data_IF_141052758760
#
_entry.id   IF_141052758760
#
_cell.length_a   1.000
_cell.length_b   1.000
_cell.length_c   1.000
_cell.angle_alpha   90.00
_cell.angle_beta   90.00
_cell.angle_gamma   90.00
#
_symmetry.space_group_name_H-M   'P 1'
#
loop_
_entity.id
_entity.type
_entity.pdbx_description
1 polymer ?
#
# COMPACT_ATOMS: atom_id res chain seq x y z
N UNK A 1 -0.95 -74.14 56.30
CA UNK A 1 -0.97 -72.80 56.66
C UNK A 1 -0.04 -72.15 55.61
N UNK A 2 1.03 -72.68 54.93
CA UNK A 2 1.65 -72.53 53.63
C UNK A 2 0.91 -71.90 52.68
N UNK A 3 0.06 -72.82 51.98
CA UNK A 3 -0.95 -72.44 50.95
C UNK A 3 -2.05 -71.24 51.15
N UNK A 4 -2.32 -71.22 52.46
CA UNK A 4 -3.55 -69.68 52.55
C UNK A 4 -2.66 -68.31 53.02
N UNK A 5 -1.26 -68.58 53.14
CA UNK A 5 -0.44 -67.52 52.93
C UNK A 5 -0.11 -66.86 51.29
N UNK A 6 -0.16 -68.15 50.63
CA UNK A 6 -0.02 -67.61 49.16
C UNK A 6 -0.69 -67.58 48.24
N UNK A 7 -2.31 -67.94 48.52
CA UNK A 7 -3.53 -67.54 48.07
C UNK A 7 -3.86 -65.67 48.97
N UNK A 8 -3.52 -65.10 49.90
CA UNK A 8 -3.61 -63.63 50.58
C UNK A 8 -2.60 -63.18 49.84
N UNK A 9 -1.30 -63.55 49.68
CA UNK A 9 -0.28 -62.70 49.14
C UNK A 9 -0.91 -62.56 47.17
N UNK A 10 -0.96 -63.37 46.37
CA UNK A 10 -1.59 -63.05 45.25
C UNK A 10 -2.51 -62.26 45.25
N UNK A 11 -3.39 -62.36 46.15
CA UNK A 11 -5.13 -61.17 46.08
C UNK A 11 -4.40 -60.31 46.39
N UNK A 12 -3.54 -60.08 47.22
CA UNK A 12 -3.31 -58.28 47.48
C UNK A 12 -2.28 -57.97 45.59
N UNK A 13 -1.38 -59.06 45.46
CA UNK A 13 -0.80 -58.21 44.37
C UNK A 13 -2.02 -57.74 42.94
N UNK A 14 -2.88 -59.03 43.16
CA UNK A 14 -3.83 -58.26 41.74
C UNK A 14 -4.32 -56.86 42.38
N UNK A 15 -4.57 -56.87 43.74
CA UNK A 15 -5.63 -55.26 44.06
C UNK A 15 -4.51 -54.38 43.94
N UNK A 16 -3.31 -54.59 44.15
CA UNK A 16 -2.12 -53.41 44.27
C UNK A 16 -1.91 -52.85 42.94
N UNK A 17 -2.29 -53.97 41.80
CA UNK A 17 -1.97 -53.85 40.32
C UNK A 17 -2.88 -53.52 39.71
N UNK A 18 -4.31 -53.64 40.22
CA UNK A 18 -5.69 -52.99 39.41
C UNK A 18 -5.39 -51.60 40.04
N UNK A 19 -5.10 -50.94 41.12
CA UNK A 19 -5.09 -49.80 41.98
C UNK A 19 -4.24 -49.08 41.08
N UNK A 20 -3.09 -49.61 40.70
CA UNK A 20 -1.86 -48.76 39.72
C UNK A 20 -2.88 -48.71 38.49
N UNK A 21 -3.03 -49.44 37.82
CA UNK A 21 -3.90 -49.88 36.52
C UNK A 21 -4.90 -48.39 36.51
N UNK A 22 -6.08 -48.64 37.26
CA UNK A 22 -7.06 -47.48 37.56
C UNK A 22 -6.26 -46.36 37.42
N UNK A 23 -5.04 -45.41 38.76
CA UNK A 23 -4.42 -44.28 38.41
C UNK A 23 -3.75 -44.00 37.35
N UNK A 24 -2.97 -45.40 36.65
CA UNK A 24 -2.58 -44.63 35.48
C UNK A 24 -3.56 -44.47 34.39
N UNK A 25 -4.88 -44.95 34.19
CA UNK A 25 -5.86 -44.70 33.26
C UNK A 25 -6.20 -43.23 33.85
N UNK A 26 -6.61 -42.59 34.86
CA UNK A 26 -7.01 -42.22 34.80
C UNK A 26 -6.38 -40.64 34.60
N UNK A 27 -4.97 -40.96 34.90
CA UNK A 27 -3.87 -39.81 34.71
C UNK A 27 -4.01 -39.56 32.80
N UNK A 28 -3.51 -40.72 32.10
CA UNK A 28 -3.54 -40.58 30.84
C UNK A 28 -5.10 -40.21 30.42
N UNK A 29 -6.62 -40.22 30.76
CA UNK A 29 -7.66 -39.55 30.16
C UNK A 29 -7.32 -38.40 30.51
N UNK A 30 -6.82 -37.69 31.74
CA UNK A 30 -7.04 -36.30 31.95
C UNK A 30 -5.82 -35.39 31.39
N UNK A 31 -4.66 -36.71 30.90
CA UNK A 31 -3.52 -35.86 30.01
C UNK A 31 -4.00 -35.81 28.50
N UNK A 32 -5.12 -36.70 27.86
CA UNK A 32 -5.64 -36.58 26.88
C UNK A 32 -6.50 -35.60 26.93
N UNK A 33 -7.86 -35.00 27.98
CA UNK A 33 -8.03 -34.19 27.65
C UNK A 33 -7.81 -33.28 27.49
N UNK A 34 -6.39 -32.53 28.29
CA UNK A 34 -5.63 -31.97 28.44
C UNK A 34 -5.27 -31.41 26.85
N UNK A 35 -5.14 -32.22 25.93
CA UNK A 35 -4.06 -32.09 24.66
C UNK A 35 -5.17 -31.87 24.15
N UNK A 36 -6.66 -32.65 23.95
CA UNK A 36 -8.24 -32.17 23.04
C UNK A 36 -8.07 -31.11 23.25
N UNK A 37 -8.19 -30.41 24.49
CA UNK A 37 -8.40 -28.79 24.84
C UNK A 37 -7.86 -28.02 23.64
N UNK A 38 -6.38 -28.11 24.02
CA UNK A 38 -5.41 -27.43 23.01
C UNK A 38 -5.49 -27.76 21.87
N UNK A 39 -5.26 -29.07 21.30
CA UNK A 39 -6.25 -29.02 20.01
C UNK A 39 -7.05 -28.04 19.74
N UNK A 40 -8.19 -28.39 20.58
CA UNK A 40 -9.59 -27.34 20.18
C UNK A 40 -9.26 -25.72 19.73
N UNK A 41 -8.50 -25.42 21.43
CA UNK A 41 -8.02 -23.95 21.37
C UNK A 41 -7.37 -23.57 20.10
N UNK A 42 -5.86 -24.31 19.72
CA UNK A 42 -5.34 -24.27 18.66
C UNK A 42 -6.03 -24.12 17.04
N UNK A 43 -7.27 -24.99 16.76
CA UNK A 43 -8.26 -24.95 15.66
C UNK A 43 -8.74 -23.94 15.90
N UNK A 44 -9.29 -23.41 16.84
CA UNK A 44 -9.86 -21.61 16.94
C UNK A 44 -9.08 -21.10 16.30
N UNK A 45 -7.79 -20.59 17.12
CA UNK A 45 -7.09 -19.60 16.42
C UNK A 45 -6.42 -19.54 14.99
N UNK A 46 -6.25 -21.25 14.71
CA UNK A 46 -6.43 -21.14 12.97
C UNK A 46 -7.28 -20.52 11.83
N UNK A 47 -8.21 -20.48 12.78
CA UNK A 47 -9.98 -20.42 11.81
C UNK A 47 -9.93 -19.12 12.43
N UNK A 48 -9.43 -18.15 13.23
CA UNK A 48 -9.40 -16.75 13.50
C UNK A 48 -8.60 -15.78 12.32
N UNK A 49 -7.02 -16.66 12.75
CA UNK A 49 -6.47 -16.35 11.87
C UNK A 49 -6.39 -16.44 10.11
N UNK A 50 -7.26 -17.22 9.88
CA UNK A 50 -7.56 -17.70 8.34
C UNK A 50 -8.35 -16.54 8.32
N UNK A 51 -9.79 -16.15 8.90
CA UNK A 51 -10.23 -14.86 8.38
C UNK A 51 -9.95 -14.04 8.63
N UNK A 52 -8.90 -13.43 9.29
CA UNK A 52 -8.03 -12.27 9.54
C UNK A 52 -7.27 -11.90 8.40
N UNK A 53 -6.55 -12.84 7.45
CA UNK A 53 -6.21 -13.14 6.20
C UNK A 53 -6.76 -12.91 5.31
N UNK A 54 -7.85 -13.18 5.00
CA UNK A 54 -8.86 -13.14 4.21
C UNK A 54 -9.17 -12.23 3.76
N UNK A 55 -9.65 -11.24 5.53
CA UNK A 55 -10.38 -10.15 5.23
C UNK A 55 -8.91 -8.98 5.10
N UNK A 56 -7.80 -9.51 5.61
CA UNK A 56 -6.74 -8.25 4.55
C UNK A 56 -6.61 -8.63 3.42
N UNK A 57 -6.22 -9.78 2.63
CA UNK A 57 -6.37 -9.87 1.35
C UNK A 57 -7.46 -9.20 0.52
N UNK A 58 -8.79 -9.04 0.77
CA UNK A 58 -10.13 -8.53 0.39
C UNK A 58 -9.20 -6.70 1.00
N UNK A 59 -9.08 -5.98 1.41
CA UNK A 59 -8.26 -5.16 1.82
C UNK A 59 -7.56 -4.36 1.25
N UNK A 60 -6.07 -5.22 0.75
CA UNK A 60 -5.30 -5.30 0.27
C UNK A 60 -5.66 -5.15 -1.29
N UNK A 61 -6.69 -5.97 -1.71
CA UNK A 61 -6.79 -6.15 -3.06
C UNK A 61 -7.97 -4.40 -3.54
N UNK A 62 -8.39 -4.06 -2.83
CA UNK A 62 -9.20 -2.52 -2.71
C UNK A 62 -8.39 -1.47 -2.56
N UNK A 63 -7.05 -1.36 -1.73
CA UNK A 63 -6.31 -1.02 -1.71
C UNK A 63 -5.46 -0.99 -3.24
N UNK A 64 -5.45 -1.68 -3.69
CA UNK A 64 -4.54 -1.88 -4.85
C UNK A 64 -5.45 -1.50 -5.62
N UNK A 65 -6.56 -1.29 -5.84
CA UNK A 65 -7.80 -0.94 -7.30
C UNK A 65 -7.74 0.48 -7.09
N UNK A 66 -7.19 1.20 -5.68
CA UNK A 66 -7.02 2.50 -5.37
C UNK A 66 -6.09 3.26 -5.87
N UNK A 67 -4.96 2.78 -5.76
CA UNK A 67 -3.57 3.46 -5.95
C UNK A 67 -3.72 3.25 -7.67
N UNK A 68 -4.29 2.15 -8.47
CA UNK A 68 -4.10 2.03 -9.76
C UNK A 68 -5.34 2.89 -10.32
N UNK A 69 -6.11 3.58 -9.85
CA UNK A 69 -6.95 4.86 -10.10
C UNK A 69 -6.23 6.24 -9.38
N UNK A 70 -5.46 6.12 -8.54
CA UNK A 70 -4.96 7.45 -8.00
C UNK A 70 -3.56 7.58 -9.73
N UNK A 71 -2.96 6.58 -10.08
CA UNK A 71 -1.65 6.70 -10.91
C UNK A 71 -2.45 6.99 -12.50
N UNK A 72 -3.85 6.95 -12.58
CA UNK A 72 -4.34 6.86 -13.92
C UNK A 72 -4.39 8.36 -13.80
N UNK A 73 -5.32 9.12 -12.35
CA UNK A 73 -5.26 10.38 -12.27
C UNK A 73 -4.11 11.28 -12.45
N UNK A 74 -2.90 10.50 -11.89
CA UNK A 74 -1.93 11.43 -12.15
C UNK A 74 -1.28 11.43 -13.51
N UNK A 75 -1.41 10.29 -13.92
CA UNK A 75 -0.85 10.20 -15.55
C UNK A 75 -2.01 11.30 -16.66
N UNK A 76 -3.11 11.16 -16.23
CA UNK A 76 -4.06 12.07 -16.36
C UNK A 76 -4.11 13.78 -16.14
N UNK A 77 -3.67 13.68 -15.42
CA UNK A 77 -3.51 15.44 -14.77
C UNK A 77 -2.18 15.45 -15.28
N UNK A 78 -0.92 14.98 -15.32
CA UNK A 78 0.72 15.18 -16.01
C UNK A 78 0.12 15.02 -18.18
N UNK A 79 -0.43 14.86 -18.62
CA UNK A 79 -0.89 14.77 -19.58
C UNK A 79 -1.78 16.39 -19.77
N UNK A 80 -2.68 16.47 -19.27
CA UNK A 80 -3.10 18.32 -19.26
C UNK A 80 -2.21 18.69 -18.65
N UNK A 81 -1.22 18.73 -17.72
CA UNK A 81 -0.23 20.13 -17.60
C UNK A 81 0.83 19.81 -19.02
N UNK A 82 0.75 19.17 -19.56
CA UNK A 82 1.63 19.29 -20.88
C UNK A 82 0.89 19.87 -21.67
N UNK A 83 -0.25 19.72 -22.30
CA UNK A 83 -1.30 20.02 -22.94
C UNK A 83 -1.19 21.80 -22.80
N UNK A 84 -1.33 21.89 -21.77
CA UNK A 84 -1.30 23.57 -20.89
C UNK A 84 -0.51 24.42 -21.73
N UNK A 85 0.77 23.73 -21.34
CA UNK A 85 2.18 24.11 -21.50
C UNK A 85 2.26 24.83 -22.97
N UNK A 86 2.03 24.26 -23.57
CA UNK A 86 1.84 23.91 -25.49
C UNK A 86 0.72 24.90 -26.02
N UNK A 87 -0.11 24.94 -24.98
CA UNK A 87 -1.95 25.72 -25.44
C UNK A 87 -1.37 27.30 -25.39
N UNK A 88 -0.45 27.85 -24.66
CA UNK A 88 -0.85 29.03 -24.23
C UNK A 88 -0.51 29.66 -26.04
N UNK A 89 -1.59 29.98 -26.61
CA UNK A 89 -1.14 30.55 -27.64
C UNK A 89 -0.57 32.18 -27.46
N UNK A 90 -0.65 32.71 -26.52
CA UNK A 90 0.08 34.20 -26.40
C UNK A 90 1.16 33.83 -26.02
N UNK A 91 1.87 33.01 -25.09
CA UNK A 91 3.13 32.85 -24.90
C UNK A 91 4.04 32.42 -26.85
N UNK A 92 3.25 31.97 -27.11
CA UNK A 92 4.14 31.21 -28.71
C UNK A 92 4.42 32.99 -29.27
N UNK A 93 3.38 34.15 -29.22
CA UNK A 93 3.18 35.26 -29.83
C UNK A 93 4.30 36.14 -29.10
N UNK A 94 4.17 36.08 -27.74
CA UNK A 94 5.18 36.84 -27.25
C UNK A 94 6.50 36.21 -27.19
N UNK A 95 7.27 34.86 -27.58
CA UNK A 95 8.46 34.27 -27.93
C UNK A 95 8.78 34.79 -29.21
N UNK A 96 7.97 34.82 -30.11
CA UNK A 96 8.25 35.32 -31.28
C UNK A 96 8.27 37.01 -31.76
N UNK A 97 7.41 37.53 -31.15
CA UNK A 97 7.64 39.11 -30.63
C UNK A 97 9.56 39.30 -29.79
N UNK A 98 9.67 38.43 -29.24
CA UNK A 98 10.84 38.35 -28.20
C UNK A 98 11.99 38.01 -29.06
N UNK A 99 12.00 37.32 -30.05
CA UNK A 99 12.95 36.75 -31.17
C UNK A 99 12.80 38.04 -32.47
N UNK A 100 11.69 39.10 -32.76
CA UNK A 100 12.04 39.71 -33.46
C UNK A 100 12.80 40.96 -33.39
N UNK A 101 12.50 41.45 -31.59
CA UNK A 101 13.26 42.69 -30.95
C UNK A 101 14.53 42.11 -30.87
N UNK A 102 15.05 41.18 -30.90
CA UNK A 102 16.92 40.65 -30.53
C UNK A 102 16.86 40.77 -31.89
N UNK A 103 16.81 40.74 -32.71
CA UNK A 103 16.70 40.66 -34.85
C UNK A 103 17.08 42.23 -35.35
N UNK A 104 16.34 43.34 -34.05
CA UNK A 104 16.52 44.85 -34.07
C UNK A 104 15.36 45.16 -35.03
N UNK A 105 14.14 44.23 -34.73
CA UNK A 105 12.89 45.02 -35.61
C UNK A 105 12.15 45.97 -34.98
N UNK A 106 11.83 46.79 -35.66
CA UNK A 106 11.30 48.37 -35.40
C UNK A 106 9.82 47.81 -34.80
N UNK A 107 9.19 49.15 -33.90
CA UNK A 107 8.05 49.04 -32.85
C UNK A 107 7.12 48.48 -34.13
N UNK A 108 7.05 49.02 -34.62
CA UNK A 108 5.90 49.18 -36.12
C UNK A 108 5.55 48.32 -36.60
N UNK A 109 6.87 47.36 -36.79
CA UNK A 109 7.05 45.73 -37.42
C UNK A 109 6.57 44.64 -36.65
N UNK A 110 6.83 44.99 -34.99
CA UNK A 110 6.56 44.11 -34.40
C UNK A 110 4.72 44.33 -33.69
N UNK A 111 4.63 45.35 -33.40
CA UNK A 111 2.51 45.88 -33.77
C UNK A 111 2.01 45.24 -34.81
N UNK A 112 2.60 45.28 -36.18
CA UNK A 112 1.85 44.74 -37.18
C UNK A 112 1.82 43.25 -37.18
N UNK A 113 3.11 42.36 -36.91
CA UNK A 113 3.38 40.84 -37.56
C UNK A 113 3.27 40.25 -36.08
N UNK A 114 2.92 41.13 -35.05
CA UNK A 114 2.66 39.88 -33.62
C UNK A 114 1.30 40.49 -33.22
N UNK A 115 0.61 41.08 -33.76
CA UNK A 115 -1.33 41.83 -33.82
C UNK A 115 -0.79 42.42 -31.90
N UNK A 116 0.28 42.64 -31.47
CA UNK A 116 0.61 43.52 -30.29
C UNK A 116 0.05 44.81 -30.23
N UNK A 117 -0.58 45.45 -28.65
CA UNK A 117 -1.26 46.55 -28.59
C UNK A 117 0.29 47.03 -28.28
N UNK A 118 0.25 48.34 -28.84
CA UNK A 118 1.58 49.29 -28.86
C UNK A 118 1.97 49.32 -27.05
N UNK A 119 1.15 49.57 -26.51
CA UNK A 119 1.62 49.34 -25.06
C UNK A 119 2.31 48.48 -24.83
N UNK A 120 2.23 47.41 -24.81
CA UNK A 120 2.88 45.99 -24.73
C UNK A 120 4.31 45.67 -26.05
N UNK A 121 3.87 46.16 -26.50
CA UNK A 121 5.29 46.24 -27.96
C UNK A 121 6.26 46.96 -27.24
N UNK A 122 5.93 48.32 -26.92
CA UNK A 122 6.91 48.94 -26.24
C UNK A 122 7.07 48.80 -24.64
N UNK A 123 6.50 48.28 -24.23
CA UNK A 123 7.61 47.31 -23.15
C UNK A 123 8.27 46.36 -23.15
N UNK A 124 7.87 44.87 -24.07
CA UNK A 124 8.62 44.21 -24.74
C UNK A 124 10.23 44.97 -25.11
N UNK A 125 9.92 45.90 -25.92
CA UNK A 125 11.34 46.83 -26.32
C UNK A 125 12.24 47.00 -25.41
N UNK A 126 11.72 47.69 -24.30
CA UNK A 126 12.28 48.39 -23.19
C UNK A 126 13.22 47.75 -22.00
N UNK A 127 12.33 46.38 -22.01
CA UNK A 127 12.80 45.02 -20.97
C UNK A 127 13.83 44.57 -21.94
N UNK A 128 14.01 44.53 -23.54
CA UNK A 128 15.21 43.66 -23.83
C UNK A 128 16.37 44.96 -24.04
N UNK A 129 16.25 46.28 -24.86
CA UNK A 129 17.32 47.35 -24.28
C UNK A 129 17.88 47.12 -23.09
N UNK A 130 17.22 46.86 -22.08
CA UNK A 130 17.98 47.17 -20.53
C UNK A 130 18.67 45.37 -20.65
N UNK A 131 18.60 44.74 -21.45
CA UNK A 131 19.58 43.73 -21.20
C UNK A 131 20.22 43.74 -22.27
N UNK A 132 20.66 43.87 -22.99
CA UNK A 132 21.86 43.90 -24.23
C UNK A 132 22.25 45.53 -23.72
N UNK A 133 22.46 46.09 -22.89
CA UNK A 133 23.15 47.29 -22.41
C UNK A 133 24.13 46.83 -21.21
N UNK A 134 24.10 45.54 -21.42
CA UNK A 134 25.77 44.75 -20.42
C UNK A 134 26.67 44.47 -21.16
#
# INVERSE_FOLDING_TARGET
MLLYSLFGASILLVLVCLGLIFVNNNKQAAAIQAKQKQLQEAQQQLSILRSEVAEMRAGMLSIGKRVVAVEEKSKELEQLQDAQKYDDPNAKIYSRAVKMVELGADLEEIIRECELPRAEAELLMSLHKQKGAE
#
